data_IF_780641557109
#
_entry.id   IF_780641557109
#
_cell.length_a   1.000
_cell.length_b   1.000
_cell.length_c   1.000
_cell.angle_alpha   90.00
_cell.angle_beta   90.00
_cell.angle_gamma   90.00
#
_symmetry.space_group_name_H-M   'P 1'
#
loop_
_entity.id
_entity.type
_entity.pdbx_description
1 polymer ?
#
# COMPACT_ATOMS: atom_id res chain seq x y z
N UNK A 1 0.94 10.76 19.89
CA UNK A 1 0.56 11.86 19.06
C UNK A 1 1.35 10.54 17.83
N UNK A 2 0.91 11.08 16.54
CA UNK A 2 1.65 10.44 14.98
C UNK A 2 2.89 11.37 15.13
N UNK A 3 3.99 10.43 14.76
CA UNK A 3 5.42 11.04 14.54
C UNK A 3 5.22 12.39 13.49
N UNK A 4 4.49 12.67 12.44
CA UNK A 4 4.00 13.57 11.27
C UNK A 4 3.43 14.74 11.84
N UNK A 5 2.52 14.93 13.51
CA UNK A 5 2.18 15.61 13.73
C UNK A 5 3.04 16.90 15.01
N UNK A 6 4.22 15.76 14.95
CA UNK A 6 5.15 17.02 15.78
C UNK A 6 5.75 18.51 15.39
N UNK A 7 5.66 19.09 16.71
CA UNK A 7 6.09 20.76 15.97
C UNK A 7 7.18 20.85 15.02
N UNK A 8 7.79 20.43 15.22
CA UNK A 8 9.21 20.61 14.36
C UNK A 8 9.28 19.95 12.86
N UNK A 9 8.38 18.93 12.66
CA UNK A 9 7.76 18.46 11.35
C UNK A 9 6.95 19.43 10.84
N UNK A 10 5.58 20.00 11.68
CA UNK A 10 4.54 21.11 11.35
C UNK A 10 5.69 22.68 10.62
N UNK A 11 6.62 23.01 11.72
CA UNK A 11 7.59 24.12 11.18
C UNK A 11 7.92 23.52 10.04
N UNK A 12 8.72 22.31 10.11
CA UNK A 12 9.19 22.34 8.79
C UNK A 12 8.22 22.08 7.46
N UNK A 13 7.10 21.59 7.53
CA UNK A 13 6.52 22.30 6.53
C UNK A 13 6.01 23.60 6.03
N UNK A 14 6.13 24.41 7.01
CA UNK A 14 5.32 25.18 7.22
C UNK A 14 6.49 26.48 6.30
N UNK A 15 7.96 26.35 6.73
CA UNK A 15 9.04 26.77 5.71
C UNK A 15 9.00 26.29 4.67
N UNK A 16 8.47 25.37 4.21
CA UNK A 16 8.61 24.80 2.81
C UNK A 16 7.16 25.11 1.99
N UNK A 17 6.38 26.07 2.32
CA UNK A 17 4.81 26.30 2.18
C UNK A 17 4.62 25.40 1.68
N UNK A 18 4.62 23.97 2.82
CA UNK A 18 3.06 22.86 2.42
C UNK A 18 2.37 23.15 3.62
N UNK A 19 0.77 23.01 2.97
CA UNK A 19 -0.27 23.34 3.90
C UNK A 19 -0.53 21.46 4.03
N UNK A 20 -0.38 20.92 5.16
CA UNK A 20 -1.01 19.60 5.54
C UNK A 20 -2.71 19.37 5.40
N UNK A 21 -3.19 18.90 5.00
CA UNK A 21 -4.67 18.30 4.74
C UNK A 21 -4.54 17.47 6.53
N UNK A 22 -5.43 17.66 7.08
CA UNK A 22 -6.37 16.71 7.80
C UNK A 22 -7.26 15.72 7.58
N UNK A 23 -6.79 14.73 7.11
CA UNK A 23 -7.50 13.63 7.55
C UNK A 23 -8.44 12.97 8.31
N UNK A 24 -9.85 12.66 8.66
CA UNK A 24 -10.86 12.61 9.46
C UNK A 24 -10.05 10.83 9.85
N UNK A 25 -10.16 10.71 11.23
CA UNK A 25 -10.07 8.65 11.02
C UNK A 25 -10.85 8.29 10.43
N UNK A 26 -10.56 7.00 10.34
CA UNK A 26 -11.21 5.93 9.36
C UNK A 26 -11.42 6.62 7.42
N UNK A 27 -11.02 7.49 7.65
CA UNK A 27 -10.69 8.12 5.90
C UNK A 27 -9.88 7.77 5.22
N UNK A 28 -8.80 7.21 5.67
CA UNK A 28 -7.93 7.25 4.96
C UNK A 28 -7.87 6.25 3.18
N UNK A 29 -8.25 5.30 3.67
CA UNK A 29 -8.88 4.69 2.93
C UNK A 29 -10.32 4.92 1.43
N UNK A 30 -10.57 5.97 1.95
CA UNK A 30 -11.41 6.60 0.89
C UNK A 30 -10.59 8.04 0.45
N UNK A 31 -9.62 8.76 0.63
CA UNK A 31 -9.64 9.66 0.52
C UNK A 31 -8.18 9.88 0.04
N UNK A 32 -7.20 9.48 0.79
CA UNK A 32 -5.69 8.96 0.62
C UNK A 32 -5.28 8.18 -0.65
N UNK A 33 -5.00 8.97 -1.98
CA UNK A 33 -4.78 9.13 -3.16
C UNK A 33 -3.45 7.21 -2.94
N UNK A 34 -2.61 7.22 -2.38
CA UNK A 34 -1.75 6.00 -1.55
C UNK A 34 -2.64 4.75 -1.22
N UNK A 35 -2.99 5.03 -0.17
CA UNK A 35 -4.21 3.94 0.18
C UNK A 35 -5.58 3.89 -0.23
N UNK A 36 -5.96 4.15 -1.37
CA UNK A 36 -6.90 3.81 -2.63
C UNK A 36 -6.28 3.28 -3.58
N UNK A 37 -5.20 3.76 -4.20
CA UNK A 37 -5.05 3.62 -5.33
C UNK A 37 -3.78 2.61 -5.62
N UNK A 38 -2.88 2.44 -4.22
CA UNK A 38 -1.60 1.72 -4.38
C UNK A 38 -1.96 0.67 -3.25
N UNK A 39 -2.09 0.96 -2.19
CA UNK A 39 -2.45 0.09 -1.03
C UNK A 39 -3.62 -1.15 -0.83
N UNK A 40 -4.56 -0.61 -1.34
CA UNK A 40 -5.89 -1.58 -1.26
C UNK A 40 -5.02 -2.54 -2.77
N UNK A 41 -4.87 -1.60 -4.04
CA UNK A 41 -4.87 -2.65 -5.04
C UNK A 41 -3.67 -3.48 -5.00
N UNK A 42 -2.63 -3.32 -4.35
CA UNK A 42 -1.20 -3.89 -4.61
C UNK A 42 -1.75 -4.87 -2.95
N UNK A 43 -2.62 -4.61 -2.02
CA UNK A 43 -2.69 -6.02 -0.95
C UNK A 43 -3.71 -7.03 -1.63
N UNK A 44 -4.36 -6.19 -2.67
CA UNK A 44 -5.33 -7.02 -3.40
C UNK A 44 -5.12 -8.56 -4.18
N UNK A 45 -3.79 -7.85 -4.81
CA UNK A 45 -2.78 -8.52 -6.13
C UNK A 45 -1.79 -9.52 -4.79
N UNK A 46 -1.29 -9.20 -4.04
CA UNK A 46 -0.73 -10.15 -3.24
C UNK A 46 -1.61 -11.13 -2.47
N UNK A 47 -3.00 -11.12 -1.88
CA UNK A 47 -3.87 -11.92 -1.59
C UNK A 47 -4.01 -12.98 -2.65
N UNK A 48 -4.64 -12.47 -3.88
CA UNK A 48 -5.05 -13.47 -5.00
C UNK A 48 -3.47 -14.67 -5.19
N UNK A 49 -2.24 -13.93 -5.06
CA UNK A 49 -0.81 -14.43 -5.47
C UNK A 49 -1.05 -15.72 -4.51
N UNK A 50 -1.40 -15.16 -3.29
CA UNK A 50 -1.13 -16.20 -2.09
C UNK A 50 -2.31 -16.98 -2.02
N UNK A 51 -3.52 -16.70 -2.58
CA UNK A 51 -4.36 -17.91 -2.85
C UNK A 51 -3.96 -18.52 -4.06
N UNK A 52 -3.37 -18.67 -4.73
CA UNK A 52 -3.27 -19.12 -6.14
C UNK A 52 -2.22 -19.93 -5.46
N UNK A 53 -0.88 -19.61 -4.73
CA UNK A 53 -0.10 -20.95 -4.16
C UNK A 53 -0.05 -21.67 -3.13
N UNK A 54 -1.05 -21.18 -2.14
CA UNK A 54 -1.99 -21.67 -1.75
C UNK A 54 -2.97 -23.21 -1.87
N UNK A 55 -3.16 -22.68 -3.16
CA UNK A 55 -4.31 -23.85 -3.72
C UNK A 55 -3.03 -24.67 -4.73
N UNK A 56 -1.82 -24.72 -5.26
CA UNK A 56 -0.78 -25.36 -5.80
C UNK A 56 -0.49 -25.99 -4.84
N UNK A 57 0.35 -25.76 -3.60
CA UNK A 57 0.61 -26.41 -2.98
C UNK A 57 0.37 -27.67 -2.08
N UNK A 58 -1.33 -27.39 -1.83
CA UNK A 58 -2.04 -28.03 -1.19
C UNK A 58 -2.62 -29.02 -2.08
N UNK A 59 -2.24 -28.26 -3.54
CA UNK A 59 -2.84 -29.87 -4.58
C UNK A 59 -1.71 -30.76 -4.73
N UNK A 60 -0.68 -30.72 -3.98
CA UNK A 60 0.31 -31.59 -4.54
C UNK A 60 0.00 -32.48 -3.52
N UNK A 61 0.08 -34.16 -3.57
CA UNK A 61 -0.34 -35.39 -2.97
C UNK A 61 0.73 -35.72 -1.69
N UNK A 62 1.69 -34.87 -1.24
CA UNK A 62 2.98 -35.29 -0.25
C UNK A 62 2.69 -33.92 0.39
N UNK A 63 1.41 -32.89 0.26
CA UNK A 63 1.35 -32.03 0.99
C UNK A 63 0.97 -32.52 2.71
N UNK A 64 1.72 -32.57 3.63
CA UNK A 64 1.25 -32.59 4.97
C UNK A 64 0.81 -32.01 6.10
N UNK A 65 1.81 -30.79 5.93
CA UNK A 65 1.37 -29.67 6.84
C UNK A 65 2.29 -28.33 6.04
N UNK A 66 1.80 -27.16 6.59
CA UNK A 66 2.81 -25.99 6.51
C UNK A 66 3.77 -25.53 7.81
N UNK A 67 5.23 -25.28 6.93
CA UNK A 67 6.17 -25.32 7.98
C UNK A 67 6.36 -23.64 7.71
N UNK A 68 6.54 -22.75 8.77
CA UNK A 68 7.00 -21.12 9.07
C UNK A 68 7.73 -20.85 8.21
N UNK A 69 8.80 -21.99 7.59
CA UNK A 69 9.75 -21.40 6.21
C UNK A 69 8.97 -21.57 5.18
N UNK A 70 7.86 -22.03 4.64
CA UNK A 70 7.24 -22.03 3.62
C UNK A 70 6.38 -20.73 3.60
N UNK A 71 5.73 -20.46 5.06
CA UNK A 71 5.24 -19.46 4.72
C UNK A 71 5.62 -18.00 4.39
N UNK A 72 6.94 -17.81 4.90
CA UNK A 72 8.03 -17.23 4.69
C UNK A 72 8.45 -17.07 3.06
N UNK A 73 8.43 -18.02 2.43
CA UNK A 73 8.91 -17.94 1.63
C UNK A 73 7.79 -17.77 0.46
N UNK A 74 6.66 -18.34 0.48
CA UNK A 74 5.19 -18.16 0.16
C UNK A 74 5.26 -15.79 0.07
N UNK A 75 5.26 -15.73 1.40
CA UNK A 75 4.82 -14.36 1.16
C UNK A 75 6.10 -13.56 0.69
N UNK A 76 7.05 -13.61 0.99
CA UNK A 76 8.11 -13.27 0.03
C UNK A 76 8.10 -13.41 -1.46
N UNK A 77 7.90 -14.25 -1.90
CA UNK A 77 7.71 -14.23 -3.14
C UNK A 77 6.33 -13.55 -3.87
N UNK A 78 5.25 -13.62 -3.23
CA UNK A 78 3.76 -13.09 -3.36
C UNK A 78 3.95 -11.78 -3.76
N UNK A 79 4.73 -10.90 -2.52
CA UNK A 79 5.07 -9.40 -2.21
C UNK A 79 6.22 -9.00 -3.43
N UNK A 80 7.20 -10.38 -3.91
CA UNK A 80 8.40 -9.62 -5.12
C UNK A 80 7.29 -10.06 -6.49
N UNK A 81 6.83 -10.66 -6.89
CA UNK A 81 6.23 -10.80 -7.97
C UNK A 81 4.52 -10.01 -7.93
N UNK A 82 4.17 -10.02 -6.76
CA UNK A 82 3.07 -8.69 -7.16
C UNK A 82 3.35 -7.38 -7.01
N UNK A 83 4.89 -6.59 -6.52
CA UNK A 83 5.21 -5.82 -6.86
C UNK A 83 5.95 -5.55 -8.64
N UNK A 84 6.38 -6.75 -9.04
CA UNK A 84 6.82 -6.49 -10.57
C UNK A 84 5.33 -6.19 -11.45
N UNK A 85 4.61 -7.25 -11.21
CA UNK A 85 3.34 -7.05 -11.97
C UNK A 85 2.56 -5.94 -11.78
N UNK A 86 2.52 -5.32 -10.26
CA UNK A 86 1.66 -4.30 -10.38
C UNK A 86 2.26 -2.68 -10.40
N UNK A 87 4.03 -2.88 -10.77
CA UNK A 87 4.66 -1.80 -11.09
C UNK A 87 4.42 -1.93 -12.63
N UNK A 88 4.15 -3.08 -13.22
CA UNK A 88 4.34 -2.75 -14.73
C UNK A 88 3.25 -2.45 -15.34
N UNK A 89 2.01 -2.81 -14.77
CA UNK A 89 0.28 -2.36 -14.78
C UNK A 89 0.03 -1.21 -14.79
N UNK A 90 0.57 -0.66 -13.02
CA UNK A 90 0.05 0.86 -12.53
C UNK A 90 1.39 1.39 -12.15
N UNK A 91 2.67 1.32 -13.16
CA UNK A 91 3.92 2.43 -12.82
C UNK A 91 3.42 3.53 -12.37
N UNK A 92 2.10 4.34 -13.14
CA UNK A 92 1.68 5.52 -13.63
C UNK A 92 0.77 6.13 -12.72
N UNK A 93 0.22 5.40 -12.20
CA UNK A 93 -0.78 5.29 -10.76
C UNK A 93 -0.30 5.92 -9.29
N UNK A 94 0.88 4.63 -9.02
CA UNK A 94 2.07 4.56 -8.53
C UNK A 94 2.60 5.87 -8.38
N UNK A 95 3.30 6.55 -9.51
CA UNK A 95 3.87 7.76 -9.48
C UNK A 95 2.75 8.72 -9.13
N UNK A 96 1.68 8.83 -9.65
CA UNK A 96 0.55 9.88 -9.36
C UNK A 96 0.83 9.98 -7.96
N UNK A 97 0.38 8.55 -7.70
CA UNK A 97 -0.20 8.69 -6.24
C UNK A 97 1.07 9.30 -5.11
N UNK A 98 1.96 9.27 -5.30
CA UNK A 98 3.10 9.51 -4.69
C UNK A 98 3.32 11.25 -4.89
N UNK A 99 3.11 11.93 -5.91
CA UNK A 99 3.20 13.01 -6.72
C UNK A 99 1.27 13.87 -6.28
N UNK A 100 0.60 13.49 -6.05
CA UNK A 100 -0.44 13.80 -5.72
C UNK A 100 -0.93 13.37 -4.56
N UNK A 101 -0.14 14.01 -2.99
CA UNK A 101 -0.58 13.53 -1.81
C UNK A 101 -1.60 14.33 -0.76
N UNK A 102 -2.08 15.43 -2.44
CA UNK A 102 -3.06 16.01 -0.83
C UNK A 102 -4.72 16.36 -2.01
N UNK A 103 -5.90 15.94 -1.70
CA UNK A 103 -7.13 16.09 -2.09
C UNK A 103 -7.07 17.19 -2.64
N UNK A 104 -6.73 17.88 -4.06
CA UNK A 104 -7.14 19.39 -4.56
C UNK A 104 -8.39 19.78 -4.21
N UNK A 105 -8.81 20.32 -2.63
CA UNK A 105 -10.04 20.51 -2.79
C UNK A 105 -9.79 22.40 -2.97
N UNK A 106 -10.64 23.05 -3.71
CA UNK A 106 -10.97 24.28 -3.81
C UNK A 106 -10.64 25.23 -2.53
N UNK A 107 -9.61 25.99 -2.94
CA UNK A 107 -9.48 27.10 -1.83
C UNK A 107 -10.82 27.07 -0.58
N UNK A 108 -11.99 27.23 -1.57
CA UNK A 108 -13.02 27.48 -0.72
C UNK A 108 -13.91 26.45 0.09
N UNK A 109 -13.32 25.17 0.20
CA UNK A 109 -13.68 23.54 0.30
C UNK A 109 -14.43 23.46 -0.58
#
# INVERSE_FOLDING_TARGET
>A
MGSHKTPAILDLLHQKNITPSIIPGSCTGLVQPLDVSGNKLFKELIRDLTDEWIFELESVAEFEKWMVGDCTVMITGCVGNGFCQFHHEKAEVICHSFQKVGLSLPING
#
